data_IF_191600118092
#
_entry.id   IF_191600118092
#
_cell.length_a   1.000
_cell.length_b   1.000
_cell.length_c   1.000
_cell.angle_alpha   90.00
_cell.angle_beta   90.00
_cell.angle_gamma   90.00
#
_symmetry.space_group_name_H-M   'P 1'
#
loop_
_entity.id
_entity.type
_entity.pdbx_description
1 polymer ?
#
# COMPACT_ATOMS: atom_id res chain seq x y z
N UNK A 1 -85.04 -24.39 -18.05
CA UNK A 1 -85.71 -23.99 -19.70
C UNK A 1 -84.74 -23.26 -19.59
N UNK A 2 -83.64 -23.86 -20.52
CA UNK A 2 -83.07 -24.28 -21.37
C UNK A 2 -83.00 -22.46 -22.18
N UNK A 3 -81.57 -21.91 -22.36
CA UNK A 3 -80.68 -22.67 -23.62
C UNK A 3 -79.35 -21.85 -23.87
N UNK A 4 -78.42 -22.90 -24.47
CA UNK A 4 -77.91 -22.72 -25.25
C UNK A 4 -77.47 -21.50 -25.65
N UNK A 5 -76.53 -20.92 -26.09
CA UNK A 5 -75.82 -20.23 -27.16
C UNK A 5 -74.40 -20.36 -27.18
N UNK A 6 -73.91 -20.70 -27.70
CA UNK A 6 -72.09 -20.77 -28.67
C UNK A 6 -71.08 -19.76 -28.86
N UNK A 7 -70.21 -20.10 -29.48
CA UNK A 7 -69.50 -18.93 -29.99
C UNK A 7 -68.89 -17.93 -29.75
N UNK A 8 -67.63 -17.45 -30.14
CA UNK A 8 -66.45 -17.77 -30.86
C UNK A 8 -65.08 -17.14 -30.28
N UNK A 9 -64.18 -18.10 -30.67
CA UNK A 9 -62.79 -17.92 -31.41
C UNK A 9 -62.59 -16.91 -31.02
N UNK A 10 -61.75 -16.17 -30.53
CA UNK A 10 -60.75 -14.82 -31.90
C UNK A 10 -59.08 -15.36 -30.89
N UNK A 11 -58.48 -15.83 -31.55
CA UNK A 11 -56.46 -15.70 -31.32
C UNK A 11 -56.57 -14.44 -31.31
N UNK A 12 -55.83 -14.07 -30.01
CA UNK A 12 -54.77 -13.00 -30.18
C UNK A 12 -53.80 -13.48 -29.97
N UNK A 13 -52.26 -13.54 -30.78
CA UNK A 13 -51.12 -13.39 -30.36
C UNK A 13 -50.52 -12.74 -29.41
N UNK A 14 -49.96 -12.78 -28.21
CA UNK A 14 -48.77 -12.06 -27.59
C UNK A 14 -47.64 -12.60 -27.75
N UNK A 15 -47.32 -11.97 -28.24
CA UNK A 15 -45.77 -12.15 -28.49
C UNK A 15 -45.05 -11.68 -27.02
N UNK A 16 -44.92 -12.75 -26.60
CA UNK A 16 -43.57 -12.71 -25.46
C UNK A 16 -42.21 -12.36 -26.13
N UNK A 17 -41.76 -11.11 -25.77
CA UNK A 17 -40.19 -10.44 -26.02
C UNK A 17 -39.80 -11.43 -25.07
N UNK A 18 -39.33 -12.65 -25.09
CA UNK A 18 -37.85 -13.03 -24.05
C UNK A 18 -36.84 -11.75 -24.21
N UNK A 19 -37.02 -10.76 -22.79
CA UNK A 19 -35.82 -10.18 -22.61
C UNK A 19 -34.25 -11.24 -22.18
N UNK A 20 -33.47 -11.75 -23.01
CA UNK A 20 -32.45 -12.52 -22.70
C UNK A 20 -31.91 -11.46 -22.33
N UNK A 21 -31.66 -10.98 -20.91
CA UNK A 21 -30.50 -10.04 -20.02
C UNK A 21 -28.98 -11.16 -20.67
N UNK A 22 -28.57 -10.26 -21.05
CA UNK A 22 -27.04 -10.94 -21.85
C UNK A 22 -26.16 -10.56 -20.17
N UNK A 23 -26.06 -11.03 -19.86
CA UNK A 23 -25.12 -11.06 -18.48
C UNK A 23 -23.82 -12.10 -18.87
N UNK A 24 -23.48 -11.33 -19.19
CA UNK A 24 -21.45 -11.23 -19.45
C UNK A 24 -21.10 -12.03 -18.59
N UNK A 25 -20.91 -13.31 -18.21
CA UNK A 25 -20.19 -14.12 -17.39
C UNK A 25 -18.50 -13.42 -17.42
N UNK A 26 -18.32 -12.77 -16.75
CA UNK A 26 -16.80 -12.18 -16.61
C UNK A 26 -15.80 -14.01 -16.53
N UNK A 27 -15.25 -14.26 -17.24
CA UNK A 27 -14.60 -15.22 -17.46
C UNK A 27 -13.69 -15.61 -15.97
N UNK A 28 -13.85 -16.43 -15.35
CA UNK A 28 -13.13 -16.54 -14.03
C UNK A 28 -11.48 -16.79 -14.52
N UNK A 29 -10.68 -16.13 -14.63
CA UNK A 29 -9.11 -16.44 -14.73
C UNK A 29 -8.48 -17.56 -13.45
N UNK A 30 -8.19 -18.25 -14.43
CA UNK A 30 -7.48 -19.01 -12.80
C UNK A 30 -6.17 -18.63 -12.24
N UNK A 31 -6.23 -18.44 -10.70
CA UNK A 31 -5.38 -17.90 -10.10
C UNK A 31 -3.72 -17.88 -10.45
N UNK A 32 -2.90 -17.04 -10.18
CA UNK A 32 -2.01 -16.59 -10.35
C UNK A 32 -0.83 -15.89 -9.79
N UNK A 33 0.38 -16.34 -9.85
CA UNK A 33 0.88 -15.15 -9.00
C UNK A 33 1.10 -13.68 -8.77
N UNK A 34 0.69 -13.07 -8.13
CA UNK A 34 0.98 -12.21 -7.71
C UNK A 34 2.04 -11.43 -7.49
N UNK A 35 2.73 -10.35 -8.21
CA UNK A 35 3.66 -9.66 -8.01
C UNK A 35 3.66 -8.45 -7.18
N UNK A 36 4.39 -7.88 -6.14
CA UNK A 36 4.15 -7.00 -5.07
C UNK A 36 4.88 -5.92 -5.61
N UNK A 37 4.78 -4.47 -6.52
CA UNK A 37 6.45 -2.99 -6.43
C UNK A 37 5.64 -2.67 -5.10
N UNK A 38 6.06 -2.72 -3.57
CA UNK A 38 5.62 -2.07 -2.54
C UNK A 38 7.37 -0.65 -2.52
N UNK A 39 6.38 0.49 -2.58
CA UNK A 39 7.38 1.20 -3.56
C UNK A 39 6.80 2.43 -1.43
N UNK A 40 7.86 2.78 -1.38
CA UNK A 40 7.96 3.87 0.13
C UNK A 40 7.94 5.68 -0.83
N UNK A 41 6.65 6.02 -0.03
CA UNK A 41 6.57 7.88 -0.41
C UNK A 41 7.37 8.42 -0.96
N UNK A 42 7.26 9.30 -1.83
CA UNK A 42 8.50 10.46 -2.03
C UNK A 42 8.80 11.37 -0.99
N UNK A 43 10.34 11.94 -0.86
CA UNK A 43 10.71 13.19 0.15
C UNK A 43 9.40 13.93 0.26
N UNK A 44 8.73 14.08 1.52
CA UNK A 44 7.85 15.11 1.37
C UNK A 44 9.04 16.59 2.84
N UNK A 45 8.91 17.44 3.01
CA UNK A 45 8.32 18.81 3.60
C UNK A 45 8.60 18.20 5.00
N UNK A 46 7.85 17.13 5.54
CA UNK A 46 8.44 16.95 6.71
C UNK A 46 9.89 15.91 7.30
N UNK A 47 10.23 15.48 5.98
CA UNK A 47 11.13 14.30 5.95
C UNK A 47 12.21 15.34 5.28
N UNK A 48 12.22 16.58 4.63
CA UNK A 48 13.16 17.40 5.09
C UNK A 48 13.32 18.07 6.18
N UNK A 49 12.63 18.64 6.68
CA UNK A 49 12.52 19.21 7.93
C UNK A 49 12.81 17.83 9.50
N UNK A 50 12.96 16.86 9.26
CA UNK A 50 13.43 16.02 9.67
C UNK A 50 12.11 15.89 11.12
N UNK A 51 11.33 15.66 10.50
CA UNK A 51 10.05 15.60 11.65
C UNK A 51 9.49 14.08 11.62
N UNK A 52 9.02 13.45 12.56
CA UNK A 52 7.54 12.46 12.54
C UNK A 52 6.48 13.04 11.85
N UNK A 53 6.62 12.13 10.58
CA UNK A 53 5.19 12.12 10.02
C UNK A 53 4.64 10.58 9.92
N UNK A 54 3.53 10.11 10.95
CA UNK A 54 2.79 8.92 10.94
C UNK A 54 1.57 9.69 9.86
N UNK A 55 0.39 9.43 10.54
CA UNK A 55 -0.93 10.68 10.24
C UNK A 55 -0.94 11.74 9.57
N UNK A 56 0.26 12.75 10.04
CA UNK A 56 0.46 14.41 9.97
C UNK A 56 0.79 14.29 8.33
N UNK A 57 0.22 15.02 7.72
CA UNK A 57 0.62 14.48 6.13
C UNK A 57 0.98 15.78 5.61
N UNK A 58 1.59 16.14 4.51
CA UNK A 58 2.66 16.91 3.73
C UNK A 58 2.73 16.75 2.20
N UNK A 59 3.21 17.44 1.66
CA UNK A 59 3.17 17.52 -0.18
C UNK A 59 4.72 16.80 -0.30
N UNK A 60 5.12 16.20 -1.55
CA UNK A 60 6.26 15.94 -1.69
C UNK A 60 6.98 17.64 -1.76
N UNK A 61 8.21 17.80 -1.57
CA UNK A 61 9.34 18.31 -2.59
C UNK A 61 9.91 18.44 -3.48
N UNK A 62 10.11 19.20 -4.30
CA UNK A 62 10.50 19.40 -5.98
C UNK A 62 11.33 18.02 -6.10
N UNK A 63 12.66 17.87 -5.07
CA UNK A 63 13.57 16.51 -5.75
C UNK A 63 12.93 15.30 -4.75
N UNK A 64 11.19 15.55 -3.95
CA UNK A 64 10.91 13.94 -4.25
C UNK A 64 9.88 13.86 -5.13
N UNK A 65 9.56 14.89 -5.71
CA UNK A 65 8.69 14.70 -7.13
C UNK A 65 9.46 14.24 -8.18
N UNK A 66 10.31 14.66 -8.80
CA UNK A 66 11.95 14.50 -9.47
C UNK A 66 12.12 12.95 -9.21
N UNK A 67 12.25 12.70 -7.94
CA UNK A 67 13.22 11.20 -7.37
C UNK A 67 12.06 9.85 -7.98
N UNK A 68 10.52 10.74 -7.74
CA UNK A 68 9.29 9.69 -7.97
C UNK A 68 9.34 9.88 -9.70
N UNK A 69 8.93 10.75 -9.96
CA UNK A 69 8.75 10.46 -11.83
C UNK A 69 9.91 9.86 -12.22
N UNK A 70 11.53 9.55 -11.81
CA UNK A 70 12.43 8.83 -12.09
C UNK A 70 11.97 7.59 -11.94
N UNK A 71 11.86 7.06 -10.57
CA UNK A 71 10.98 5.56 -10.54
C UNK A 71 10.10 5.43 -11.36
N UNK A 72 9.22 6.00 -11.89
CA UNK A 72 7.74 6.00 -12.61
C UNK A 72 8.40 5.46 -14.08
N UNK A 73 9.45 6.09 -14.40
CA UNK A 73 10.37 6.38 -15.84
C UNK A 73 10.71 5.00 -15.47
N UNK A 74 12.04 4.24 -14.38
CA UNK A 74 12.21 3.09 -14.08
C UNK A 74 10.95 1.90 -14.29
N UNK A 75 10.07 1.89 -13.85
CA UNK A 75 8.78 1.05 -13.64
C UNK A 75 7.97 1.14 -15.07
N UNK A 76 8.44 2.10 -16.31
CA UNK A 76 7.79 2.49 -17.39
C UNK A 76 6.81 1.70 -18.15
N UNK A 77 7.58 0.56 -18.47
CA UNK A 77 7.22 -0.48 -18.94
C UNK A 77 6.45 -2.18 -18.14
N UNK A 78 6.59 -2.23 -17.11
CA UNK A 78 5.71 -2.77 -16.05
C UNK A 78 4.29 -2.78 -16.32
N UNK A 79 3.39 -3.67 -16.89
CA UNK A 79 2.17 -4.26 -16.81
C UNK A 79 1.42 -3.89 -15.74
N UNK A 80 1.12 -2.84 -14.82
CA UNK A 80 0.52 -3.37 -13.40
C UNK A 80 -0.66 -3.28 -14.12
N UNK A 81 -1.83 -4.29 -13.09
CA UNK A 81 -2.98 -4.89 -13.00
C UNK A 81 -4.10 -4.17 -11.90
N UNK A 82 -3.38 -3.20 -11.27
CA UNK A 82 -3.87 -2.85 -10.07
C UNK A 82 -2.81 -2.23 -9.20
N UNK A 83 -3.12 -0.43 -8.48
CA UNK A 83 -2.42 0.18 -8.15
C UNK A 83 -3.44 0.48 -6.63
N UNK A 84 -2.38 0.36 -5.58
CA UNK A 84 -2.99 1.12 -3.96
C UNK A 84 -2.16 1.76 -3.62
N UNK A 85 -2.90 2.63 -2.65
CA UNK A 85 -1.49 3.49 -1.97
C UNK A 85 -2.39 3.65 -0.51
N UNK A 86 -1.80 3.97 0.55
CA UNK A 86 -2.34 4.34 1.87
C UNK A 86 -3.57 5.87 1.25
N UNK A 87 -3.73 6.34 2.38
CA UNK A 87 -4.70 7.37 1.50
C UNK A 87 -4.30 8.88 2.03
N UNK A 88 -2.98 8.63 2.78
CA UNK A 88 -2.30 10.14 2.90
C UNK A 88 -1.85 10.45 1.48
N UNK A 89 -2.09 12.20 1.51
CA UNK A 89 -1.50 12.89 0.22
C UNK A 89 -0.05 12.71 -0.34
N UNK A 90 0.86 12.53 0.41
CA UNK A 90 2.14 11.90 0.18
C UNK A 90 2.15 10.85 -0.83
N UNK A 91 1.57 9.73 -0.67
CA UNK A 91 1.25 8.21 -0.91
C UNK A 91 0.59 8.32 -1.86
N UNK A 92 -0.45 9.29 -2.53
CA UNK A 92 -1.63 9.36 -3.43
C UNK A 92 -0.40 10.05 -4.33
N UNK A 93 0.03 11.39 -4.09
CA UNK A 93 0.86 11.70 -4.78
C UNK A 93 2.09 10.91 -5.52
N UNK A 94 2.71 9.81 -4.51
CA UNK A 94 3.65 9.00 -5.45
C UNK A 94 2.98 8.47 -6.52
N UNK A 95 2.37 7.72 -5.73
CA UNK A 95 0.96 6.66 -6.63
C UNK A 95 1.44 7.33 -8.27
N UNK A 96 0.54 8.14 -8.15
CA UNK A 96 -0.22 9.03 -9.38
C UNK A 96 1.28 9.78 -10.66
N UNK A 97 2.31 9.82 -9.52
CA UNK A 97 3.43 10.15 -10.37
C UNK A 97 3.66 9.24 -10.65
N UNK A 98 4.00 7.81 -10.29
CA UNK A 98 4.46 6.83 -11.01
C UNK A 98 3.50 6.22 -12.38
N UNK A 99 2.12 5.71 -11.92
CA UNK A 99 1.38 5.93 -12.90
C UNK A 99 1.59 6.62 -14.36
N UNK A 100 1.68 7.94 -14.65
CA UNK A 100 1.42 8.53 -14.99
C UNK A 100 2.73 8.78 -16.09
N UNK A 101 3.60 7.68 -15.41
CA UNK A 101 4.76 7.29 -16.08
C UNK A 101 4.98 6.47 -17.19
N UNK A 102 3.89 5.63 -17.01
CA UNK A 102 3.91 4.39 -17.01
C UNK A 102 3.47 3.85 -18.64
N UNK A 103 3.55 3.43 -19.68
CA UNK A 103 3.47 3.28 -21.62
C UNK A 103 2.83 2.30 -21.22
N UNK A 104 2.33 1.43 -20.95
CA UNK A 104 1.59 0.19 -20.52
C UNK A 104 -0.37 0.71 -20.19
N UNK A 105 -1.15 0.00 -19.95
CA UNK A 105 -2.61 0.23 -20.03
C UNK A 105 -2.76 0.74 -18.53
N UNK A 106 -1.89 0.66 -17.82
CA UNK A 106 -1.67 0.62 -16.62
C UNK A 106 -1.96 2.30 -16.17
N UNK A 107 -2.04 3.17 -16.55
CA UNK A 107 -2.10 4.77 -16.59
C UNK A 107 -3.48 4.55 -16.79
N UNK A 108 -3.84 4.06 -17.22
CA UNK A 108 -6.34 4.13 -16.84
C UNK A 108 -6.15 3.31 -15.65
N UNK A 109 -5.61 2.77 -15.12
CA UNK A 109 -5.87 1.90 -13.70
C UNK A 109 -6.14 3.01 -12.86
N UNK A 110 -7.61 2.18 -12.24
CA UNK A 110 -7.97 3.56 -10.85
C UNK A 110 -6.56 3.01 -9.61
N UNK A 111 -6.74 4.20 -8.97
CA UNK A 111 -6.10 4.17 -7.79
C UNK A 111 -6.81 3.63 -6.64
N UNK A 112 -6.78 2.73 -6.02
CA UNK A 112 -7.67 2.30 -4.71
C UNK A 112 -6.97 2.49 -3.70
N UNK A 113 -7.47 3.87 -2.31
CA UNK A 113 -6.75 3.67 -1.19
C UNK A 113 -7.24 3.21 -0.33
N UNK A 114 -6.06 2.58 0.76
CA UNK A 114 -6.44 2.05 1.80
C UNK A 114 -5.84 2.35 2.97
N UNK A 115 -7.06 2.52 3.89
CA UNK A 115 -6.05 3.14 5.18
C UNK A 115 -5.51 2.02 5.76
N UNK A 116 -5.24 0.61 5.86
CA UNK A 116 -4.67 -0.47 6.37
C UNK A 116 -3.51 -0.26 6.16
N UNK A 117 -2.71 0.82 4.85
CA UNK A 117 -1.37 1.06 4.66
C UNK A 117 -0.68 2.43 4.56
N UNK A 118 -1.59 3.01 5.73
CA UNK A 118 -1.44 3.95 6.44
C UNK A 118 0.17 3.67 7.39
N UNK A 119 0.84 5.00 7.75
CA UNK A 119 1.87 4.92 8.18
C UNK A 119 1.67 4.60 10.05
N UNK A 120 2.19 3.92 10.76
CA UNK A 120 2.41 3.99 12.23
C UNK A 120 1.65 6.00 12.83
N UNK A 121 0.58 5.89 13.29
CA UNK A 121 0.04 7.21 14.39
C UNK A 121 1.32 7.19 15.52
N UNK A 122 1.53 8.67 15.47
CA UNK A 122 2.44 8.66 16.66
C UNK A 122 1.51 9.36 17.65
N UNK A 123 0.36 9.77 17.92
CA UNK A 123 -0.15 10.79 18.48
C UNK A 123 0.15 11.91 18.62
N UNK A 124 0.13 12.61 19.86
CA UNK A 124 1.19 13.89 19.86
C UNK A 124 1.67 14.24 19.57
N UNK A 125 2.74 13.19 18.96
CA UNK A 125 4.26 13.28 18.45
C UNK A 125 4.36 13.60 16.73
N UNK A 126 3.08 13.62 16.23
CA UNK A 126 2.83 14.08 15.13
C UNK A 126 3.09 15.48 14.45
N UNK A 127 4.14 15.30 13.71
CA UNK A 127 4.91 16.67 13.13
C UNK A 127 6.19 17.03 14.37
N UNK A 128 5.89 16.33 15.38
CA UNK A 128 7.37 16.67 16.11
C UNK A 128 8.70 16.41 15.79
N UNK A 129 9.98 16.75 16.08
CA UNK A 129 11.32 16.33 15.58
C UNK A 129 11.48 15.12 15.93
N UNK A 130 12.02 14.53 14.92
CA UNK A 130 12.49 13.02 14.79
C UNK A 130 13.17 12.84 16.61
N UNK A 131 14.43 14.00 16.66
CA UNK A 131 14.75 13.53 17.65
C UNK A 131 14.16 14.01 18.83
N UNK A 132 13.26 14.19 18.71
CA UNK A 132 12.44 14.55 20.19
C UNK A 132 11.30 13.35 20.80
N UNK A 133 10.72 12.61 19.76
CA UNK A 133 10.34 11.58 19.34
C UNK A 133 10.80 10.13 19.86
N UNK A 134 12.24 10.14 19.41
CA UNK A 134 12.97 8.58 18.89
C UNK A 134 13.63 9.21 20.24
N UNK A 135 14.43 9.82 20.47
CA UNK A 135 14.77 10.52 22.32
C UNK A 135 14.15 9.93 23.37
N UNK A 136 12.66 10.41 23.48
CA UNK A 136 11.85 10.02 24.70
C UNK A 136 11.77 8.19 24.71
N UNK A 137 11.12 8.43 23.35
CA UNK A 137 10.95 6.31 23.20
C UNK A 137 12.71 5.54 23.52
N UNK A 138 13.72 6.22 23.45
CA UNK A 138 14.97 5.28 23.81
C UNK A 138 14.69 5.48 25.22
N UNK A 139 14.75 7.05 26.11
CA UNK A 139 14.93 7.56 27.28
C UNK A 139 13.87 6.32 27.84
N UNK A 140 12.82 6.07 27.61
CA UNK A 140 11.87 5.63 27.71
C UNK A 140 12.28 4.21 28.29
N UNK A 141 12.76 3.53 27.13
CA UNK A 141 13.17 2.16 27.07
C UNK A 141 14.97 2.14 27.69
N UNK A 142 15.22 3.14 28.74
CA UNK A 142 16.35 2.96 29.35
C UNK A 142 17.63 3.03 28.71
N UNK A 143 17.36 3.52 27.23
CA UNK A 143 18.83 4.01 26.38
C UNK A 143 19.09 5.44 26.90
N UNK A 144 20.32 5.88 26.76
CA UNK A 144 20.63 7.15 26.70
C UNK A 144 20.28 7.93 26.00
N UNK A 145 20.40 7.23 24.38
CA UNK A 145 19.78 8.24 23.08
C UNK A 145 19.35 7.08 21.76
N UNK A 146 19.18 7.40 20.95
CA UNK A 146 18.42 6.91 19.83
C UNK A 146 19.38 6.32 19.23
N UNK A 147 20.78 5.95 19.83
CA UNK A 147 21.98 5.36 18.55
C UNK A 147 22.15 4.12 19.08
N UNK A 148 22.32 4.61 20.62
CA UNK A 148 21.83 2.90 21.60
C UNK A 148 20.76 2.45 21.26
N UNK A 149 20.18 2.72 21.36
CA UNK A 149 18.54 2.15 21.22
C UNK A 149 18.26 1.17 19.38
N UNK A 150 19.04 2.17 19.01
CA UNK A 150 19.07 1.45 17.01
C UNK A 150 20.45 0.20 17.11
N UNK A 151 21.38 0.56 17.91
CA UNK A 151 22.54 -0.35 18.05
C UNK A 151 21.78 -1.69 18.98
N UNK A 152 20.88 -1.87 19.78
CA UNK A 152 20.48 -2.65 20.52
C UNK A 152 20.00 -4.00 19.91
N UNK A 153 19.72 -3.82 18.51
CA UNK A 153 19.22 -4.85 17.49
C UNK A 153 17.97 -5.63 18.17
N UNK A 154 17.41 -6.41 17.29
CA UNK A 154 15.96 -6.76 17.68
C UNK A 154 15.32 -6.52 16.63
N UNK A 155 13.60 -5.99 17.07
CA UNK A 155 12.61 -5.40 16.26
C UNK A 155 12.66 -4.12 17.00
N UNK A 156 13.54 -3.32 15.76
CA UNK A 156 13.27 -2.00 16.37
C UNK A 156 12.11 -1.21 16.30
N UNK A 157 11.49 -1.68 15.26
CA UNK A 157 10.17 -0.85 15.00
C UNK A 157 9.22 -1.42 16.43
N UNK A 158 8.96 -2.59 16.64
CA UNK A 158 8.22 -2.47 17.65
C UNK A 158 8.35 -2.21 18.92
N UNK A 159 9.76 -1.74 19.27
CA UNK A 159 10.54 -1.26 20.48
C UNK A 159 10.15 -0.08 20.20
N UNK A 160 9.80 0.92 19.60
CA UNK A 160 9.67 2.41 19.05
C UNK A 160 8.34 2.35 19.04
N UNK A 161 7.38 1.77 18.88
CA UNK A 161 6.15 1.51 18.18
C UNK A 161 5.63 1.81 19.52
N UNK A 162 5.66 0.22 20.30
CA UNK A 162 5.30 0.13 21.66
C UNK A 162 5.35 1.31 22.50
N UNK A 163 6.75 1.99 23.14
CA UNK A 163 7.31 3.26 23.49
C UNK A 163 6.61 4.08 23.25
N UNK A 164 6.46 4.91 21.98
CA UNK A 164 5.54 5.92 21.60
C UNK A 164 4.27 5.20 21.97
N UNK A 165 3.47 4.63 21.76
CA UNK A 165 2.70 4.06 22.20
C UNK A 165 2.20 4.64 23.75
N UNK A 166 3.40 3.95 24.79
CA UNK A 166 3.18 4.35 26.42
C UNK A 166 3.75 5.63 26.62
N UNK A 167 4.02 6.28 25.76
CA UNK A 167 4.39 7.72 26.33
C UNK A 167 3.54 8.90 25.80
N UNK A 168 3.10 8.69 24.74
CA UNK A 168 1.89 9.65 24.18
C UNK A 168 1.32 10.38 25.22
N UNK A 169 1.19 11.29 25.28
CA UNK A 169 0.00 12.25 26.63
C UNK A 169 -0.97 12.21 26.09
N UNK A 170 -1.61 12.01 24.19
CA UNK A 170 -2.98 11.93 23.71
C UNK A 170 -3.30 10.25 24.11
N UNK A 171 -2.77 9.49 24.15
CA UNK A 171 -3.51 8.02 24.23
C UNK A 171 -3.52 7.37 22.89
N UNK A 172 -3.22 7.93 21.55
CA UNK A 172 -4.09 7.69 20.55
C UNK A 172 -3.04 7.25 19.69
N UNK A 173 -1.24 7.48 20.17
CA UNK A 173 -0.46 6.44 19.20
C UNK A 173 -0.69 5.10 19.05
N UNK A 174 -0.77 4.52 17.74
CA UNK A 174 -0.81 2.72 18.15
C UNK A 174 0.49 2.04 18.93
N UNK A 175 0.37 1.12 19.04
CA UNK A 175 0.97 0.22 19.38
C UNK A 175 1.79 -0.46 17.82
N UNK A 176 2.74 -1.29 18.37
CA UNK A 176 3.14 -2.17 17.25
C UNK A 176 2.04 -3.55 16.78
N UNK A 177 1.26 -3.88 17.84
CA UNK A 177 0.70 -5.15 17.27
C UNK A 177 -0.81 -4.49 16.24
N UNK A 178 -1.02 -3.16 17.13
CA UNK A 178 -2.30 -2.23 16.34
C UNK A 178 -1.72 -2.50 14.61
N UNK A 179 -0.79 -1.44 14.64
CA UNK A 179 -0.08 -1.13 13.07
C UNK A 179 0.12 -2.35 12.63
N UNK A 180 1.13 -3.74 12.83
CA UNK A 180 1.04 -4.66 12.87
C UNK A 180 -0.21 -5.68 11.60
N UNK A 181 -1.37 -5.16 12.91
CA UNK A 181 -2.52 -6.21 12.67
C UNK A 181 -3.32 -5.78 11.55
N UNK A 182 -3.46 -4.47 11.04
CA UNK A 182 -3.96 -3.49 10.16
C UNK A 182 -3.59 -3.55 8.97
N UNK A 183 -2.05 -3.39 8.85
CA UNK A 183 -0.79 -3.12 7.94
C UNK A 183 -0.92 -4.61 6.94
N UNK A 184 -0.72 -5.75 7.73
CA UNK A 184 -0.20 -7.03 7.20
C UNK A 184 -1.44 -7.72 6.88
N UNK A 185 -2.57 -7.32 7.48
CA UNK A 185 -3.86 -7.68 6.84
C UNK A 185 -4.45 -7.23 5.39
N UNK A 186 -4.11 -6.29 5.43
CA UNK A 186 -4.26 -4.75 4.52
C UNK A 186 -3.59 -5.32 3.00
N UNK A 187 -2.41 -5.60 3.08
CA UNK A 187 -1.38 -6.34 2.33
C UNK A 187 -1.60 -7.69 1.70
N UNK A 188 -1.86 -8.36 2.57
CA UNK A 188 -2.64 -10.04 2.44
C UNK A 188 -3.71 -9.85 1.30
N UNK A 189 -4.87 -9.16 2.28
CA UNK A 189 -5.73 -8.84 1.28
C UNK A 189 -5.55 -8.50 -0.31
N UNK A 190 -4.99 -6.91 -0.59
CA UNK A 190 -4.27 -7.11 -1.30
C UNK A 190 -3.48 -8.04 -2.60
N UNK A 191 -3.07 -8.83 -1.84
CA UNK A 191 -2.02 -9.86 -2.50
C UNK A 191 -3.51 -10.66 -3.02
N UNK A 192 -3.95 -11.36 -2.04
CA UNK A 192 -4.80 -12.16 -2.46
C UNK A 192 -5.67 -11.58 -3.56
N UNK A 193 -6.05 -10.90 -3.64
CA UNK A 193 -7.40 -10.29 -4.44
C UNK A 193 -6.93 -10.20 -6.00
N UNK A 194 -5.69 -10.08 -5.80
CA UNK A 194 -4.91 -9.68 -7.25
C UNK A 194 -4.37 -11.13 -7.93
N UNK A 195 -3.96 -12.24 -6.69
CA UNK A 195 -3.58 -13.69 -6.98
C UNK A 195 -4.91 -14.43 -7.78
N UNK A 196 -6.37 -14.24 -7.20
CA UNK A 196 -7.80 -14.62 -7.19
C UNK A 196 -7.90 -14.52 -8.74
N UNK A 197 -7.62 -12.89 -9.05
CA UNK A 197 -7.75 -12.12 -10.33
C UNK A 197 -6.94 -12.91 -11.36
N UNK A 198 -6.04 -14.07 -11.50
CA UNK A 198 -5.17 -14.58 -11.88
C UNK A 198 -3.51 -14.15 -12.20
N UNK A 199 -3.13 -13.37 -10.95
CA UNK A 199 -2.10 -12.98 -10.80
C UNK A 199 -1.60 -11.49 -11.49
N UNK A 200 -0.08 -10.91 -11.27
CA UNK A 200 0.33 -10.19 -12.25
C UNK A 200 0.98 -8.86 -11.51
N UNK A 201 1.22 -7.78 -11.83
CA UNK A 201 2.14 -6.91 -11.32
C UNK A 201 1.53 -5.91 -10.61
N UNK A 202 0.88 -5.39 -9.62
CA UNK A 202 0.60 -4.88 -8.24
C UNK A 202 1.35 -3.55 -7.69
N UNK A 203 1.21 -2.25 -7.97
CA UNK A 203 1.67 -1.18 -6.90
C UNK A 203 0.76 -1.09 -6.18
N UNK A 204 2.01 -1.30 -4.78
CA UNK A 204 1.51 -0.44 -4.02
C UNK A 204 2.03 0.68 -2.84
N UNK A 205 1.54 1.82 -2.97
CA UNK A 205 2.68 2.96 -2.08
C UNK A 205 2.25 3.39 -0.50
N UNK A 206 3.58 3.04 0.14
CA UNK A 206 3.15 2.78 1.50
C UNK A 206 4.47 4.06 2.26
N UNK A 207 5.03 3.66 3.20
CA UNK A 207 5.13 4.18 4.02
C UNK A 207 6.54 2.91 5.22
N UNK A 208 7.49 4.18 5.26
CA UNK A 208 8.71 3.17 6.28
C UNK A 208 8.52 2.47 7.16
N UNK A 209 7.84 2.61 8.34
CA UNK A 209 7.67 1.89 9.50
C UNK A 209 6.91 0.80 8.90
N UNK A 210 5.18 1.51 8.28
CA UNK A 210 4.72 -0.13 8.13
C UNK A 210 5.13 -0.44 7.02
N UNK A 211 5.78 -0.94 5.62
CA UNK A 211 6.43 -1.33 5.03
C UNK A 211 7.60 -2.59 5.85
N UNK A 212 8.47 -1.58 7.09
CA UNK A 212 9.30 -2.62 7.61
C UNK A 212 8.26 -3.46 8.71
N UNK A 213 7.07 -3.06 9.41
CA UNK A 213 6.57 -3.79 9.82
C UNK A 213 5.80 -4.80 8.72
N UNK A 214 5.21 -4.74 7.83
CA UNK A 214 4.70 -5.98 6.59
C UNK A 214 6.22 -7.13 6.54
N UNK A 215 7.10 -6.23 6.28
CA UNK A 215 8.55 -7.27 6.03
C UNK A 215 8.36 -8.51 7.06
N UNK A 216 8.99 -7.76 8.20
CA UNK A 216 8.76 -8.60 9.45
C UNK A 216 7.86 -9.38 9.61
N UNK A 217 6.86 -9.55 8.99
CA UNK A 217 5.90 -10.57 9.13
C UNK A 217 6.25 -11.80 7.99
N UNK A 218 6.78 -11.41 7.22
CA UNK A 218 7.48 -12.25 5.81
C UNK A 218 8.38 -12.62 6.44
N UNK A 219 9.55 -11.97 6.66
CA UNK A 219 11.05 -12.24 7.23
C UNK A 219 11.82 -11.32 7.78
N UNK A 220 11.97 -11.24 9.07
CA UNK A 220 12.32 -9.98 10.07
C UNK A 220 13.62 -9.54 9.41
N UNK A 221 14.41 -10.65 8.91
CA UNK A 221 15.96 -10.51 8.54
C UNK A 221 16.47 -9.89 7.22
N UNK A 222 15.08 -9.68 6.40
CA UNK A 222 15.06 -8.73 5.48
C UNK A 222 15.19 -7.05 5.94
N UNK A 223 14.50 -6.46 6.66
CA UNK A 223 14.13 -5.42 6.80
C UNK A 223 15.30 -4.25 7.36
N UNK A 224 15.82 -3.33 6.43
CA UNK A 224 16.63 -2.85 6.51
C UNK A 224 17.06 -1.77 7.55
N UNK A 225 17.94 -2.17 8.54
CA UNK A 225 18.51 -1.56 9.84
C UNK A 225 18.57 -0.18 9.65
N UNK A 226 18.51 0.71 8.27
CA UNK A 226 19.20 2.17 7.94
C UNK A 226 17.19 2.78 7.54
N UNK A 227 16.04 1.76 8.00
CA UNK A 227 15.15 1.95 7.60
C UNK A 227 14.49 2.27 5.85
N UNK A 228 13.53 2.35 5.38
CA UNK A 228 13.24 2.52 4.01
C UNK A 228 14.02 3.92 3.19
N UNK A 229 14.27 4.13 1.82
CA UNK A 229 14.68 5.46 1.49
C UNK A 229 13.26 5.28 0.95
N UNK A 230 13.31 6.85 0.75
CA UNK A 230 12.11 7.69 -0.19
C UNK A 230 12.32 7.37 -1.36
N UNK A 231 10.73 7.05 -1.91
CA UNK A 231 11.37 6.41 -3.30
C UNK A 231 11.67 4.86 -3.41
N UNK A 232 12.39 4.53 -2.57
CA UNK A 232 12.55 2.50 -2.83
C UNK A 232 11.31 2.06 -3.02
N UNK A 233 12.19 0.65 -3.74
CA UNK A 233 10.99 -0.61 -4.57
C UNK A 233 11.41 -1.83 -3.55
N UNK A 234 9.97 -1.94 -3.10
CA UNK A 234 10.58 -3.64 -2.77
C UNK A 234 9.93 -4.28 -2.92
N UNK A 235 9.99 -5.53 -3.65
CA UNK A 235 9.38 -6.52 -4.93
C UNK A 235 9.32 -7.71 -4.41
N UNK A 236 7.76 -8.05 -4.03
CA UNK A 236 7.73 -9.68 -3.69
C UNK A 236 6.75 -10.32 -4.55
N UNK A 237 6.87 -12.02 -4.43
CA UNK A 237 5.99 -12.57 -5.22
C UNK A 237 5.06 -13.35 -4.31
N UNK A 238 3.91 -13.70 -4.42
CA UNK A 238 3.10 -14.20 -3.68
C UNK A 238 2.37 -15.34 -4.72
N UNK A 239 2.43 -16.84 -4.02
CA UNK A 239 1.17 -17.43 -4.57
C UNK A 239 0.21 -18.20 -4.21
N UNK A 240 -0.41 -17.32 -3.30
CA UNK A 240 -1.29 -17.85 -2.96
C UNK A 240 -1.38 -18.31 -1.48
N UNK A 241 -0.04 -18.31 -1.04
CA UNK A 241 0.52 -19.24 -0.04
C UNK A 241 0.97 -18.78 0.60
N UNK A 242 2.02 -18.45 -0.18
CA UNK A 242 3.62 -18.10 0.06
C UNK A 242 4.16 -16.80 -0.20
N UNK A 243 5.20 -16.08 0.71
CA UNK A 243 5.89 -15.06 0.12
C UNK A 243 7.15 -15.52 -0.56
N UNK A 244 7.74 -14.69 -1.34
CA UNK A 244 8.65 -14.49 -1.82
C UNK A 244 9.13 -13.29 -2.34
N UNK A 245 10.82 -13.21 -1.34
CA UNK A 245 11.20 -11.74 -0.85
C UNK A 245 12.10 -11.71 -2.71
N UNK A 246 11.93 -10.67 -3.49
CA UNK A 246 12.82 -10.44 -4.59
C UNK A 246 13.77 -9.56 -4.44
N UNK A 247 13.34 -8.25 -3.97
CA UNK A 247 13.79 -7.30 -3.92
C UNK A 247 13.73 -6.60 -3.04
N UNK A 248 14.64 -5.95 -2.03
CA UNK A 248 14.37 -5.10 -1.24
C UNK A 248 15.43 -3.38 -1.38
N UNK A 249 14.42 -2.48 -0.73
CA UNK A 249 14.92 -1.11 -0.65
C UNK A 249 15.37 -0.84 -1.45
N UNK A 250 15.13 -1.01 -2.86
CA UNK A 250 15.78 -0.64 -4.04
C UNK A 250 15.47 0.87 -5.01
N UNK A 251 16.72 1.83 -4.97
CA UNK A 251 17.02 2.83 -5.56
C UNK A 251 17.33 2.70 -7.29
N UNK A 252 17.68 1.54 -7.89
CA UNK A 252 17.99 1.30 -8.99
C UNK A 252 16.74 1.98 -10.04
N UNK A 253 15.53 1.52 -10.10
CA UNK A 253 14.33 2.43 -11.02
C UNK A 253 14.02 3.64 -11.05
N UNK A 254 15.10 4.00 -9.99
CA UNK A 254 15.27 5.89 -9.83
C UNK A 254 16.40 5.68 -10.99
N UNK A 255 17.09 5.36 -10.90
CA UNK A 255 18.70 5.68 -11.12
C UNK A 255 18.54 4.92 -12.75
N UNK A 256 17.67 4.15 -13.41
CA UNK A 256 17.57 3.63 -14.77
C UNK A 256 16.23 5.10 -15.13
N UNK A 257 15.38 5.35 -14.81
CA UNK A 257 14.70 6.02 -14.83
C UNK A 257 14.92 7.73 -14.88
N UNK A 258 16.65 8.18 -14.74
CA UNK A 258 17.12 9.51 -14.74
C UNK A 258 17.76 8.90 -15.87
N UNK A 259 18.28 7.62 -16.75
CA UNK A 259 18.76 7.27 -17.59
C UNK A 259 17.66 7.79 -19.48
N UNK A 260 16.30 7.65 -18.74
CA UNK A 260 15.25 7.64 -20.01
C UNK A 260 14.83 9.13 -19.86
#
# INVERSE_FOLDING_TARGET
MFSLAACASSNQNVNESSNEENQTAEEQKEPGNATIYLVRHGKTILNNTDRAQGWADGPLIPEGEELIKNVGKGLAEIPFIAAYSSDSGRAIQTANLILAENKTDAKSIELVQKQGIREGYFGAYEGEKNEVMWGDAAKHLGFDNQEELLASGGNIIEKIMNAVAEIDSSGEAESYEELKDRSFSEFESIANDAYEKGGGNVLVVSHGITMGTILAQIDASIVPAEGFANGSVTKLEFDGNVWKVLEVNELKYAEEGKSK
#
